data_IF_882692164495
#
_entry.id   IF_882692164495
#
_cell.length_a   1.000
_cell.length_b   1.000
_cell.length_c   1.000
_cell.angle_alpha   90.00
_cell.angle_beta   90.00
_cell.angle_gamma   90.00
#
_symmetry.space_group_name_H-M   'P 1'
#
loop_
_entity.id
_entity.type
_entity.pdbx_description
1 polymer ?
#
# COMPACT_ATOMS: atom_id res chain seq x y z
N UNK A 1 10.45 22.76 8.10
CA UNK A 1 9.23 22.08 8.55
C UNK A 1 9.75 20.32 8.24
N UNK A 2 9.15 19.49 8.71
CA UNK A 2 9.27 18.13 8.37
C UNK A 2 8.57 17.49 7.04
N UNK A 3 8.74 17.05 5.96
CA UNK A 3 7.70 16.45 5.14
C UNK A 3 6.81 15.60 5.69
N UNK A 4 5.54 15.45 5.74
CA UNK A 4 4.95 14.50 6.17
C UNK A 4 3.70 13.81 5.22
N UNK A 5 3.73 13.07 5.55
CA UNK A 5 3.17 11.77 4.03
C UNK A 5 1.97 11.20 4.74
N UNK A 6 0.48 11.17 4.33
CA UNK A 6 -0.15 10.26 5.01
C UNK A 6 -0.21 9.08 3.98
N UNK A 7 -0.38 8.11 4.65
CA UNK A 7 -0.27 6.65 3.87
C UNK A 7 -2.05 5.87 4.20
N UNK A 8 -2.53 6.04 3.09
CA UNK A 8 -4.05 5.08 2.73
C UNK A 8 -4.02 3.90 2.30
N UNK A 9 -4.13 3.36 3.14
CA UNK A 9 -4.16 1.87 2.50
C UNK A 9 -6.02 1.04 2.92
N UNK A 10 -6.01 0.28 2.25
CA UNK A 10 -7.42 -0.65 1.64
C UNK A 10 -8.06 -1.69 3.88
N UNK A 11 -6.76 -2.16 4.14
CA UNK A 11 -6.86 -2.11 5.70
C UNK A 11 -5.61 -2.00 6.14
N UNK A 12 -5.52 -0.96 6.99
CA UNK A 12 -4.34 -0.48 7.33
C UNK A 12 -4.27 -1.47 8.55
N UNK A 13 -4.96 -2.18 8.89
CA UNK A 13 -4.88 -3.69 10.34
C UNK A 13 -3.34 -4.04 9.89
N UNK A 14 -2.86 -4.26 9.24
CA UNK A 14 -1.74 -5.06 8.40
C UNK A 14 -0.64 -4.29 7.40
N UNK A 15 -1.65 -3.91 6.17
CA UNK A 15 -1.32 -3.07 5.29
C UNK A 15 0.04 -2.17 5.68
N UNK A 16 0.02 -1.65 6.09
CA UNK A 16 0.74 -0.52 7.03
C UNK A 16 2.03 -0.93 7.49
N UNK A 17 1.81 -2.32 7.87
CA UNK A 17 3.32 -2.59 8.18
C UNK A 17 4.20 -3.14 7.21
N UNK A 18 3.90 -3.57 5.97
CA UNK A 18 4.28 -3.48 4.70
C UNK A 18 5.02 -2.04 3.94
N UNK A 19 3.21 -1.47 3.40
CA UNK A 19 3.59 -0.23 3.05
C UNK A 19 4.62 1.17 3.30
N UNK A 20 4.79 1.26 5.38
CA UNK A 20 5.08 2.00 5.83
C UNK A 20 6.79 2.32 5.13
N UNK A 21 7.35 0.72 5.68
CA UNK A 21 8.90 1.13 5.35
C UNK A 21 9.43 0.76 3.92
N UNK A 22 8.57 0.67 2.88
CA UNK A 22 8.75 0.67 1.72
C UNK A 22 8.91 2.51 1.55
N UNK A 23 7.33 2.78 1.39
CA UNK A 23 7.65 4.40 1.36
C UNK A 23 8.32 4.90 2.12
N UNK A 24 8.84 4.61 3.81
CA UNK A 24 10.19 5.34 3.86
C UNK A 24 11.60 5.24 3.26
N UNK A 25 11.19 4.11 2.57
CA UNK A 25 12.80 3.81 1.63
C UNK A 25 12.61 4.48 -0.02
N UNK A 26 11.56 4.38 -0.12
CA UNK A 26 11.45 5.22 -1.48
C UNK A 26 11.72 6.87 -1.56
N UNK A 27 11.21 7.68 0.24
CA UNK A 27 11.13 9.02 0.33
C UNK A 27 12.86 9.22 0.67
N UNK A 28 13.51 8.56 1.27
CA UNK A 28 15.18 8.22 1.54
C UNK A 28 15.64 8.84 0.27
N UNK A 29 15.33 7.92 -0.75
CA UNK A 29 15.94 7.66 -2.20
C UNK A 29 15.67 8.75 -2.90
N UNK A 30 14.55 9.63 -2.89
CA UNK A 30 14.41 10.59 -3.53
C UNK A 30 14.61 12.22 -3.07
N UNK A 31 15.54 12.12 -1.96
CA UNK A 31 16.22 13.31 -1.19
C UNK A 31 15.20 13.50 0.62
N UNK A 32 14.23 12.93 0.35
CA UNK A 32 13.32 13.43 1.77
C UNK A 32 13.87 12.29 3.03
N UNK A 33 15.17 12.20 3.26
CA UNK A 33 15.13 10.70 4.26
C UNK A 33 14.60 11.25 5.67
N UNK A 34 13.76 12.79 6.00
CA UNK A 34 13.29 12.95 7.27
C UNK A 34 11.91 12.87 6.97
N UNK A 35 10.93 12.87 5.96
CA UNK A 35 9.53 12.28 5.86
C UNK A 35 8.98 11.51 7.24
N UNK A 36 8.07 12.34 7.17
CA UNK A 36 7.34 11.23 8.51
C UNK A 36 6.15 10.62 7.56
N UNK A 37 6.18 9.56 7.66
CA UNK A 37 5.01 8.53 7.52
C UNK A 37 3.97 8.14 8.30
N UNK A 38 2.78 8.59 7.93
CA UNK A 38 2.01 7.66 9.19
C UNK A 38 0.62 6.94 8.34
N UNK A 39 0.47 6.14 8.75
CA UNK A 39 -0.72 5.36 8.53
C UNK A 39 -2.20 6.04 8.46
N UNK A 40 -2.98 6.74 7.60
CA UNK A 40 -4.54 6.84 8.01
C UNK A 40 -5.11 5.46 8.93
N UNK A 41 -5.60 5.64 9.70
CA UNK A 41 -6.59 5.10 10.54
C UNK A 41 -7.67 5.55 11.35
N UNK A 42 -8.12 6.26 10.82
CA UNK A 42 -9.34 6.94 10.87
C UNK A 42 -10.21 7.67 9.52
N UNK A 43 -10.78 6.97 9.07
CA UNK A 43 -11.79 6.05 9.42
C UNK A 43 -11.32 4.78 9.73
N UNK A 44 -12.08 3.90 10.43
CA UNK A 44 -11.30 2.21 10.51
C UNK A 44 -11.76 1.85 8.95
N UNK A 45 -10.75 1.61 8.06
CA UNK A 45 -10.95 0.83 6.69
C UNK A 45 -11.07 -0.63 6.74
N UNK A 46 -11.85 -1.53 6.34
CA UNK A 46 -11.72 -2.77 6.31
C UNK A 46 -12.28 -3.01 4.70
N UNK A 47 -11.14 -2.76 4.05
CA UNK A 47 -11.07 -2.91 2.75
C UNK A 47 -11.81 -2.11 1.32
N UNK A 48 -11.52 -2.33 0.04
CA UNK A 48 -11.68 -1.54 -0.94
C UNK A 48 -13.21 -0.92 -0.81
N UNK A 49 -14.31 -1.57 -0.45
CA UNK A 49 -15.76 -1.19 0.08
C UNK A 49 -15.79 0.09 0.45
N UNK A 50 -14.77 0.40 1.84
CA UNK A 50 -15.05 1.50 2.60
C UNK A 50 -14.03 2.34 2.32
N UNK A 51 -12.92 2.12 1.52
CA UNK A 51 -11.56 3.18 0.73
C UNK A 51 -12.46 3.72 -0.11
N UNK A 52 -13.51 3.19 -1.04
CA UNK A 52 -14.18 4.19 -1.86
C UNK A 52 -15.39 4.86 -1.31
N UNK A 53 -16.17 4.48 -0.42
CA UNK A 53 -17.15 5.38 0.20
C UNK A 53 -16.18 6.54 1.10
N UNK A 54 -14.93 6.28 1.92
CA UNK A 54 -14.14 7.36 2.56
C UNK A 54 -13.72 8.61 2.35
N UNK A 55 -13.31 7.67 0.48
CA UNK A 55 -11.89 8.46 0.18
C UNK A 55 -11.92 10.26 0.25
N UNK A 56 -13.01 10.75 -0.47
CA UNK A 56 -12.93 12.22 -0.49
C UNK A 56 -12.96 13.14 0.70
N UNK A 57 -13.52 12.25 2.20
CA UNK A 57 -13.42 12.93 3.31
C UNK A 57 -12.09 12.19 3.97
N UNK A 58 -10.91 11.51 3.75
CA UNK A 58 -9.80 11.14 3.63
C UNK A 58 -8.93 12.21 3.16
N UNK A 59 -9.48 12.47 2.07
CA UNK A 59 -8.90 13.22 0.94
C UNK A 59 -8.40 14.69 1.52
N UNK A 60 -9.98 15.25 1.50
CA UNK A 60 -10.14 16.38 2.21
C UNK A 60 -9.56 16.51 3.52
N UNK A 61 -9.96 15.54 4.36
CA UNK A 61 -8.93 16.23 5.71
C UNK A 61 -7.65 15.75 6.02
N UNK A 62 -7.39 15.23 5.44
CA UNK A 62 -5.71 14.87 5.51
C UNK A 62 -4.75 16.00 4.69
N UNK A 63 -5.35 16.80 3.35
CA UNK A 63 -4.69 17.40 2.45
C UNK A 63 -4.74 19.08 3.50
N UNK A 64 -5.09 18.87 4.44
CA UNK A 64 -4.86 20.05 5.05
C UNK A 64 -3.23 20.01 6.10
N UNK A 65 -3.17 18.78 6.73
CA UNK A 65 -2.02 18.75 7.75
C UNK A 65 -0.89 18.23 7.13
N UNK A 66 -1.14 17.28 5.41
CA UNK A 66 0.07 16.37 5.10
C UNK A 66 0.39 17.22 3.97
N UNK A 67 1.82 17.19 3.29
CA UNK A 67 2.39 17.46 2.17
C UNK A 67 2.18 16.65 1.25
N UNK A 68 2.01 15.31 1.41
CA UNK A 68 1.25 13.90 0.24
C UNK A 68 0.37 13.33 1.25
N UNK A 69 -0.39 12.68 0.01
CA UNK A 69 -1.06 11.75 0.80
C UNK A 69 -1.16 10.79 -0.62
N UNK A 70 -0.56 9.17 -0.19
CA UNK A 70 -0.56 8.21 -0.90
C UNK A 70 -1.33 7.44 -0.66
N UNK A 71 -2.42 7.10 -1.13
CA UNK A 71 -3.66 6.06 -1.79
C UNK A 71 -3.16 5.01 -2.05
N UNK A 72 -2.70 3.67 -1.54
CA UNK A 72 -2.13 2.43 -1.52
C UNK A 72 -3.43 1.50 -1.94
N UNK A 73 -3.45 0.80 -2.97
CA UNK A 73 -4.71 -0.14 -3.21
C UNK A 73 -4.38 -1.38 -4.12
N UNK A 74 -4.49 -2.62 -3.80
CA UNK A 74 -4.43 -3.74 -4.40
C UNK A 74 -4.41 -3.75 -6.05
N UNK A 75 -4.13 -4.37 -6.92
CA UNK A 75 -4.43 -4.41 -8.34
C UNK A 75 -6.18 -5.26 -8.29
N UNK A 76 -5.64 -7.09 -7.50
CA UNK A 76 -6.65 -7.53 -7.56
C UNK A 76 -6.75 -8.75 -8.71
N UNK A 77 -5.62 -8.10 -10.18
CA UNK A 77 -5.96 -9.02 -11.77
C UNK A 77 -7.11 -7.95 -12.00
N UNK A 78 -7.83 -6.66 -11.63
CA UNK A 78 -8.42 -5.86 -11.90
C UNK A 78 -7.72 -4.48 -12.92
N UNK A 79 -7.15 -4.69 -13.93
CA UNK A 79 -6.68 -3.43 -14.54
C UNK A 79 -7.99 -1.98 -14.35
N UNK A 80 -9.22 -2.56 -14.39
CA UNK A 80 -9.66 -0.77 -14.38
C UNK A 80 -9.91 -0.59 -13.05
N UNK A 81 -9.31 -1.13 -12.12
CA UNK A 81 -9.50 -0.79 -10.68
C UNK A 81 -9.15 0.52 -10.56
N UNK A 82 -7.81 0.56 -11.03
CA UNK A 82 -7.05 2.00 -11.09
C UNK A 82 -7.49 2.82 -11.94
N UNK A 83 -7.72 3.36 -12.55
CA UNK A 83 -9.34 3.74 -13.22
C UNK A 83 -10.84 4.13 -12.28
N UNK A 84 -11.04 3.49 -11.73
CA UNK A 84 -12.13 3.98 -11.42
C UNK A 84 -12.28 4.42 -10.01
N UNK A 85 -10.55 4.30 -9.19
CA UNK A 85 -10.42 4.82 -8.18
C UNK A 85 -9.86 6.22 -8.37
N UNK A 86 -8.88 6.64 -9.69
CA UNK A 86 -8.62 7.83 -10.03
C UNK A 86 -9.51 8.90 -10.74
N UNK A 87 -10.66 8.16 -10.84
CA UNK A 87 -12.14 8.84 -11.65
C UNK A 87 -12.51 9.19 -10.32
N UNK A 88 -12.13 8.47 -9.11
CA UNK A 88 -13.08 8.92 -7.99
C UNK A 88 -12.22 10.03 -7.29
N UNK A 89 -11.12 9.40 -7.20
CA UNK A 89 -9.88 10.68 -6.51
C UNK A 89 -9.67 12.29 -7.06
N UNK A 90 -10.21 12.57 -8.27
CA UNK A 90 -10.36 13.42 -9.48
C UNK A 90 -11.25 14.35 -8.83
N UNK A 91 -12.65 13.48 -8.13
CA UNK A 91 -13.92 14.81 -7.95
C UNK A 91 -13.85 15.73 -5.99
N UNK A 92 -12.59 14.68 -5.83
CA UNK A 92 -11.92 15.15 -4.37
C UNK A 92 -11.38 16.34 -3.71
N UNK A 93 -12.09 16.77 -2.87
CA UNK A 93 -11.11 18.33 -2.67
C UNK A 93 -10.25 18.00 -1.75
N UNK A 94 -8.87 18.74 -2.59
CA UNK A 94 -7.57 18.32 -1.77
C UNK A 94 -6.67 16.91 -2.53
N UNK A 95 -6.89 17.07 -3.64
CA UNK A 95 -6.56 16.10 -4.92
C UNK A 95 -5.24 16.11 -5.18
N UNK A 96 -4.90 17.34 -5.21
CA UNK A 96 -4.06 17.86 -5.77
C UNK A 96 -2.49 17.56 -4.57
N UNK A 97 -2.75 17.05 -3.47
CA UNK A 97 -1.75 16.41 -2.92
C UNK A 97 -1.78 15.34 -2.49
N UNK A 98 -2.79 14.35 -3.17
CA UNK A 98 -3.08 12.88 -3.60
C UNK A 98 -2.67 12.13 -4.28
N UNK A 99 -1.79 10.90 -4.34
CA UNK A 99 -1.71 10.45 -6.07
C UNK A 99 -1.85 8.52 -5.40
N UNK A 100 -2.61 8.29 -6.33
CA UNK A 100 -3.07 6.67 -6.29
C UNK A 100 -1.85 5.55 -7.02
N UNK A 101 -1.68 4.78 -5.76
CA UNK A 101 -0.31 4.03 -5.98
C UNK A 101 -1.35 2.87 -6.07
N UNK A 102 -0.94 1.51 -7.10
CA UNK A 102 -1.64 0.53 -7.24
C UNK A 102 -0.66 -0.98 -7.10
N UNK A 103 -0.88 -1.53 -6.32
CA UNK A 103 -0.18 -2.80 -6.12
C UNK A 103 0.41 -3.81 -7.16
N UNK A 104 1.62 -4.56 -7.17
CA UNK A 104 1.91 -5.14 -8.12
C UNK A 104 0.73 -6.78 -7.68
N UNK A 105 -0.44 -6.74 -8.30
CA UNK A 105 -1.47 -7.33 -7.76
C UNK A 105 -2.00 -7.44 -6.06
N UNK A 106 -1.10 -7.44 -5.16
CA UNK A 106 -1.36 -7.35 -3.70
C UNK A 106 -0.15 -6.97 -2.98
N UNK A 107 -0.51 -5.72 -2.44
CA UNK A 107 0.66 -5.59 -0.87
C UNK A 107 1.74 -6.00 -0.57
N UNK A 108 0.52 -7.49 0.19
CA UNK A 108 1.66 -8.26 0.59
C UNK A 108 2.94 -9.30 -0.17
N UNK A 109 2.85 -8.89 -1.65
CA UNK A 109 3.98 -9.18 -2.31
C UNK A 109 5.18 -8.78 -2.03
N UNK A 110 5.56 -7.51 -1.16
CA UNK A 110 6.46 -6.76 -0.84
C UNK A 110 7.11 -6.99 0.78
N UNK A 111 6.35 -7.79 1.56
CA UNK A 111 6.61 -8.59 2.44
C UNK A 111 7.34 -9.66 2.25
N UNK A 112 7.22 -10.33 1.17
CA UNK A 112 7.59 -11.72 0.56
C UNK A 112 9.69 -11.70 0.07
N UNK A 113 9.97 -10.18 -0.17
CA UNK A 113 10.76 -9.83 -1.23
C UNK A 113 12.26 -10.14 0.02
N UNK A 114 11.96 -10.22 1.29
CA UNK A 114 12.86 -10.00 2.33
C UNK A 114 13.72 -11.76 2.24
N UNK A 115 12.73 -12.32 1.58
CA UNK A 115 12.63 -14.18 1.83
C UNK A 115 12.42 -14.68 0.02
N UNK A 116 12.55 -14.07 -0.56
CA UNK A 116 12.46 -14.28 -2.11
C UNK A 116 13.12 -15.67 -2.90
N UNK A 117 14.40 -15.98 -2.21
CA UNK A 117 15.27 -17.01 -2.03
C UNK A 117 14.64 -18.42 -1.90
N UNK A 118 13.89 -18.35 -0.79
CA UNK A 118 13.48 -19.76 -0.18
C UNK A 118 11.51 -19.75 -0.77
N UNK A 119 11.34 -19.02 -1.31
CA UNK A 119 9.71 -19.15 -2.24
C UNK A 119 10.30 -20.35 -3.69
N UNK A 120 11.83 -20.70 -3.98
CA UNK A 120 11.83 -21.53 -5.01
C UNK A 120 11.23 -21.07 -6.00
N UNK A 121 11.09 -20.09 -6.61
CA UNK A 121 10.21 -19.50 -7.30
C UNK A 121 10.66 -18.29 -8.38
N UNK A 122 10.53 -17.75 -9.39
CA UNK A 122 11.53 -16.84 -9.57
C UNK A 122 10.60 -15.31 -9.11
N UNK A 123 11.38 -14.56 -8.92
CA UNK A 123 10.74 -13.27 -8.31
C UNK A 123 9.47 -12.55 -9.24
N UNK A 124 10.05 -12.55 -10.76
CA UNK A 124 9.40 -11.99 -11.32
C UNK A 124 8.14 -12.70 -11.73
N UNK A 125 7.41 -14.23 -11.89
CA UNK A 125 6.65 -14.82 -11.66
C UNK A 125 6.12 -14.90 -10.57
N UNK A 126 6.61 -14.47 -8.95
CA UNK A 126 5.64 -13.95 -7.78
C UNK A 126 5.14 -12.73 -8.11
N UNK A 127 5.47 -11.39 -8.53
CA UNK A 127 4.96 -10.52 -8.56
C UNK A 127 3.88 -10.17 -9.74
N UNK A 128 3.45 -11.34 -10.97
CA UNK A 128 2.76 -11.28 -11.65
C UNK A 128 1.86 -12.25 -11.63
N UNK A 129 1.68 -13.51 -10.25
CA UNK A 129 0.38 -13.88 -9.59
C UNK A 129 -0.49 -13.37 -9.04
N UNK A 130 -1.91 -13.63 -9.72
CA UNK A 130 -2.89 -12.83 -9.03
C UNK A 130 -2.91 -12.85 -7.58
N UNK A 131 -2.87 -14.15 -6.83
CA UNK A 131 -2.84 -14.02 -5.40
C UNK A 131 -2.10 -14.77 -5.34
N UNK A 132 -0.61 -14.27 -4.89
CA UNK A 132 1.04 -14.37 -4.23
C UNK A 132 0.82 -14.49 -3.00
N UNK A 133 0.13 -14.13 -2.38
CA UNK A 133 -0.23 -14.39 -1.08
C UNK A 133 -0.48 -15.42 -0.32
N UNK A 134 -1.97 -16.08 -1.57
CA UNK A 134 -2.45 -17.58 -0.95
C UNK A 134 -1.92 -18.65 -1.82
N UNK A 135 -0.51 -18.35 -2.68
CA UNK A 135 0.26 -19.32 -3.40
C UNK A 135 1.73 -19.73 -2.81
N UNK A 136 1.83 -18.26 -2.09
CA UNK A 136 3.54 -18.76 -1.85
C UNK A 136 3.78 -18.19 -0.14
N UNK A 137 2.99 -17.59 0.71
CA UNK A 137 3.14 -17.49 2.14
C UNK A 137 2.75 -18.65 2.60
N UNK A 138 2.11 -19.74 2.40
CA UNK A 138 2.33 -20.66 2.87
C UNK A 138 3.50 -21.35 3.25
N UNK A 139 4.40 -21.35 1.84
CA UNK A 139 5.74 -22.07 1.81
C UNK A 139 6.82 -21.55 3.08
N UNK A 140 6.70 -20.04 3.01
CA UNK A 140 7.64 -19.49 4.06
C UNK A 140 6.92 -19.42 5.79
N UNK A 141 5.97 -19.62 5.90
CA UNK A 141 5.60 -20.19 7.58
C UNK A 141 5.86 -21.47 7.44
N UNK A 142 6.11 -22.51 6.80
CA UNK A 142 6.56 -23.98 7.28
C UNK A 142 7.89 -23.98 7.39
N UNK A 143 8.62 -22.90 6.74
CA UNK A 143 9.84 -23.05 7.25
C UNK A 143 10.70 -22.17 8.29
N UNK A 144 9.70 -21.28 8.79
CA UNK A 144 9.78 -20.39 9.97
C UNK A 144 9.50 -21.32 11.42
N UNK A 145 8.65 -22.51 11.51
CA UNK A 145 8.18 -22.90 12.50
C UNK A 145 9.74 -24.71 12.87
N UNK A 146 9.90 -24.58 11.84
CA UNK A 146 10.68 -25.98 11.76
C UNK A 146 12.77 -25.01 11.86
N UNK A 147 12.30 -23.90 12.05
CA UNK A 147 13.82 -23.14 12.67
C UNK A 147 13.84 -22.82 14.09
N UNK A 148 13.22 -23.15 14.80
CA UNK A 148 12.95 -23.00 16.31
C UNK A 148 13.92 -23.91 16.94
#
# INVERSE_FOLDING_TARGET
MSYRVALVCEDHTLDQFVLRPVVEALLREVGKPRAIVRAVTDPQLRGIGDLKRELCGIVARYSTVSDLIIIAIDRDCLDARADSFQALLDTCDGREKAVLVVARQELEVWAMWGSRDDLGTRWAEVVEECHPKDVYFGRLFQQGDERQ
#
